data_IF_706976301629
#
_entry.id   IF_706976301629
#
_cell.length_a   1.000
_cell.length_b   1.000
_cell.length_c   1.000
_cell.angle_alpha   90.00
_cell.angle_beta   90.00
_cell.angle_gamma   90.00
#
_symmetry.space_group_name_H-M   'P 1'
#
loop_
_entity.id
_entity.type
_entity.pdbx_description
1 polymer ?
#
# COMPACT_ATOMS: atom_id res chain seq x y z
N UNK A 1 27.48 7.03 -0.86
CA UNK A 1 27.86 7.14 -1.79
C UNK A 1 26.55 7.54 -2.92
N UNK A 2 25.78 8.48 -3.63
CA UNK A 2 24.95 8.68 -4.31
C UNK A 2 24.12 6.70 -5.41
N UNK A 3 25.36 6.46 -5.50
CA UNK A 3 24.89 4.85 -6.22
C UNK A 3 24.55 3.90 -4.67
N UNK A 4 25.10 3.93 -4.28
CA UNK A 4 24.58 3.40 -2.83
C UNK A 4 23.42 3.38 -2.23
N UNK A 5 23.03 4.73 -2.20
CA UNK A 5 21.66 5.22 -1.72
C UNK A 5 20.84 4.63 -3.38
N UNK A 6 20.95 4.95 -4.12
CA UNK A 6 20.15 4.48 -5.43
C UNK A 6 20.09 2.81 -5.04
N UNK A 7 20.76 2.26 -4.90
CA UNK A 7 20.32 0.61 -4.61
C UNK A 7 19.78 0.56 -3.71
N UNK A 8 20.16 1.35 -2.47
CA UNK A 8 19.46 0.86 -1.19
C UNK A 8 17.60 0.93 -1.15
N UNK A 9 17.64 2.74 -1.60
CA UNK A 9 16.32 2.82 -2.05
C UNK A 9 15.07 2.22 -2.91
N UNK A 10 16.37 1.54 -4.05
CA UNK A 10 15.35 0.31 -5.02
C UNK A 10 14.98 -0.67 -4.10
N UNK A 11 15.91 -0.92 -3.30
CA UNK A 11 15.60 -2.29 -2.97
C UNK A 11 14.49 -2.24 -1.56
N UNK A 12 14.29 -0.69 -1.09
CA UNK A 12 13.35 -0.94 -0.11
C UNK A 12 12.25 -0.22 -0.67
N UNK A 13 11.97 0.87 -1.74
CA UNK A 13 10.91 1.31 -1.76
C UNK A 13 10.43 0.46 -3.24
N UNK A 14 11.30 0.15 -3.82
CA UNK A 14 10.90 -0.75 -5.21
C UNK A 14 11.13 -2.11 -5.49
N UNK A 15 11.31 -2.91 -4.46
CA UNK A 15 11.52 -4.07 -4.08
C UNK A 15 12.25 -5.18 -5.18
N UNK A 16 13.27 -4.38 -5.60
CA UNK A 16 14.53 -4.92 -6.72
C UNK A 16 15.62 -4.43 -6.67
N UNK A 17 16.66 -4.53 -7.28
CA UNK A 17 17.99 -4.09 -7.74
C UNK A 17 17.55 -2.70 -8.76
N UNK A 18 18.22 -1.83 -8.84
CA UNK A 18 18.29 -0.84 -9.65
C UNK A 18 18.75 -1.68 -11.27
N UNK A 19 18.40 -1.26 -12.32
CA UNK A 19 19.19 -1.63 -13.60
C UNK A 19 20.77 -0.77 -13.64
N UNK A 20 21.66 -0.74 -14.28
CA UNK A 20 23.04 0.04 -14.83
C UNK A 20 22.06 1.02 -15.79
N UNK A 21 21.20 1.53 -15.63
CA UNK A 21 20.55 2.61 -16.30
C UNK A 21 19.88 3.38 -15.41
N UNK A 22 18.92 2.89 -14.77
CA UNK A 22 18.66 3.55 -12.77
C UNK A 22 19.69 3.92 -12.93
N UNK A 23 20.66 3.04 -12.44
CA UNK A 23 22.07 3.86 -11.67
C UNK A 23 22.97 5.16 -12.08
N UNK A 24 22.85 4.83 -13.51
CA UNK A 24 23.26 5.65 -14.38
C UNK A 24 22.17 7.07 -14.01
N UNK A 25 21.58 6.89 -14.71
CA UNK A 25 20.29 8.42 -14.63
C UNK A 25 20.08 8.91 -13.47
N UNK A 26 20.01 7.91 -12.13
CA UNK A 26 19.85 8.66 -10.80
C UNK A 26 21.12 9.19 -10.46
N UNK A 27 22.02 8.66 -10.58
CA UNK A 27 23.43 9.19 -10.33
C UNK A 27 23.85 10.46 -10.99
N UNK A 28 23.85 11.16 -11.61
CA UNK A 28 23.79 12.32 -12.30
C UNK A 28 22.78 13.15 -11.60
N UNK A 29 21.43 13.20 -10.89
CA UNK A 29 20.49 13.76 -10.49
C UNK A 29 20.59 14.09 -9.38
N UNK A 30 20.93 13.05 -8.48
CA UNK A 30 20.94 12.89 -6.73
C UNK A 30 22.20 13.54 -6.62
N UNK A 31 23.38 13.39 -7.64
CA UNK A 31 24.30 14.42 -6.78
C UNK A 31 24.26 15.54 -7.16
N UNK A 32 23.29 16.10 -8.31
CA UNK A 32 23.14 17.64 -8.53
C UNK A 32 22.58 18.68 -8.04
N UNK A 33 21.26 17.94 -7.89
CA UNK A 33 20.20 18.91 -7.42
C UNK A 33 19.15 18.00 -6.48
N UNK A 34 18.71 16.63 -6.66
CA UNK A 34 17.85 15.93 -5.86
C UNK A 34 18.45 15.72 -4.36
N UNK A 35 17.68 16.08 -2.92
CA UNK A 35 17.77 15.47 -1.87
C UNK A 35 17.54 13.86 -2.24
N UNK A 36 18.32 13.32 -0.75
CA UNK A 36 17.83 11.26 -0.93
C UNK A 36 15.92 11.75 -0.39
N UNK A 37 15.59 12.29 0.70
CA UNK A 37 14.40 12.34 0.50
C UNK A 37 13.41 12.40 -0.94
N UNK A 38 13.29 13.40 -1.82
CA UNK A 38 13.22 13.68 -2.84
C UNK A 38 12.92 12.85 -3.97
N UNK A 39 14.29 11.84 -4.12
CA UNK A 39 14.36 10.77 -4.69
C UNK A 39 14.01 9.48 -3.85
N UNK A 40 13.35 8.97 -2.64
CA UNK A 40 12.68 8.10 -2.11
C UNK A 40 11.08 8.83 -2.44
N UNK A 41 11.17 9.59 -2.28
CA UNK A 41 9.42 10.30 -2.51
C UNK A 41 9.41 9.86 -3.94
N UNK A 42 10.17 9.83 -4.84
CA UNK A 42 9.98 9.69 -6.16
C UNK A 42 9.48 8.19 -6.80
N UNK A 43 10.13 8.01 -6.22
CA UNK A 43 10.68 6.01 -6.18
C UNK A 43 9.17 5.61 -5.56
N UNK A 44 8.38 6.27 -4.49
CA UNK A 44 7.61 5.62 -3.82
C UNK A 44 6.24 6.37 -4.43
N UNK A 45 5.95 7.34 -5.32
CA UNK A 45 5.01 8.40 -5.89
C UNK A 45 5.39 7.21 -7.48
N UNK A 46 5.49 6.39 -7.73
CA UNK A 46 5.96 5.74 -9.01
C UNK A 46 4.65 4.90 -9.08
N UNK A 47 4.64 4.36 -10.14
CA UNK A 47 3.36 3.57 -10.51
C UNK A 47 4.32 1.72 -10.14
N UNK A 48 5.42 1.79 -9.88
CA UNK A 48 5.93 0.67 -9.85
C UNK A 48 5.56 0.35 -7.87
N UNK A 49 6.15 1.31 -7.47
CA UNK A 49 5.26 1.47 -5.97
C UNK A 49 3.73 1.05 -5.91
N UNK A 50 2.85 1.44 -6.06
CA UNK A 50 1.67 1.65 -6.48
C UNK A 50 1.20 0.43 -6.75
N UNK A 51 2.12 -0.09 -7.66
CA UNK A 51 1.33 -1.86 -8.22
C UNK A 51 1.70 -3.09 -7.15
N UNK A 52 3.04 -2.49 -6.72
CA UNK A 52 3.58 -3.48 -5.61
C UNK A 52 3.42 -3.65 -4.38
N UNK A 53 3.50 -2.05 -3.81
CA UNK A 53 3.47 -2.07 -2.39
C UNK A 53 1.99 -1.30 -1.69
N UNK A 54 1.48 -0.55 -2.65
CA UNK A 54 0.66 0.69 -1.90
C UNK A 54 -1.00 -0.43 -2.36
N UNK A 55 -0.50 -1.07 -3.92
CA UNK A 55 -1.98 -2.08 -4.31
C UNK A 55 -2.23 -3.17 -2.85
N UNK A 56 -0.89 -3.98 -2.30
CA UNK A 56 -0.98 -4.91 -1.28
C UNK A 56 -1.86 -3.42 0.42
N UNK A 57 -1.19 -2.85 0.67
CA UNK A 57 -1.38 -2.00 1.71
C UNK A 57 -2.79 -1.97 1.58
N UNK A 58 -3.05 -1.43 0.41
CA UNK A 58 -4.35 -0.82 0.01
C UNK A 58 -5.64 -2.42 0.28
N UNK A 59 -5.30 -3.33 -0.32
CA UNK A 59 -6.12 -4.12 0.40
C UNK A 59 -6.40 -4.48 0.79
N UNK A 60 -5.36 -4.59 2.61
CA UNK A 60 -5.42 -4.89 3.92
C UNK A 60 -6.19 -3.96 4.36
N UNK A 61 -6.16 -2.71 4.27
CA UNK A 61 -7.03 -1.58 4.46
C UNK A 61 -8.45 -2.07 4.27
N UNK A 62 -8.59 -2.35 2.38
CA UNK A 62 -9.91 -2.62 2.49
C UNK A 62 -10.64 -3.79 3.42
N UNK A 63 -9.75 -5.02 3.85
CA UNK A 63 -10.02 -6.55 4.17
C UNK A 63 -10.27 -5.93 5.60
N UNK A 64 -9.12 -5.42 6.29
CA UNK A 64 -8.87 -5.87 7.58
C UNK A 64 -9.46 -4.01 8.87
N UNK A 65 -9.60 -2.92 7.46
CA UNK A 65 -9.60 -2.01 8.14
C UNK A 65 -8.54 -1.41 9.52
N UNK A 66 -7.20 -1.71 9.05
CA UNK A 66 -6.31 -1.34 9.86
C UNK A 66 -5.34 -1.27 9.23
N UNK A 67 -4.46 -0.89 9.99
CA UNK A 67 -2.66 -1.02 9.01
C UNK A 67 -2.40 -2.09 9.37
N UNK A 68 -1.62 -3.02 8.25
CA UNK A 68 -0.99 -4.00 8.42
C UNK A 68 -0.07 -3.96 9.52
N UNK A 69 0.03 -5.35 10.06
CA UNK A 69 1.44 -5.91 10.51
C UNK A 69 2.77 -6.33 9.61
N UNK A 70 3.54 -5.76 10.44
CA UNK A 70 4.78 -5.87 9.52
C UNK A 70 4.98 -7.25 9.18
N UNK A 71 5.40 -8.23 10.01
CA UNK A 71 5.44 -9.79 9.56
C UNK A 71 4.51 -10.32 8.46
N UNK A 72 3.24 -9.80 8.78
CA UNK A 72 1.97 -9.88 7.58
C UNK A 72 2.02 -8.94 6.32
N UNK A 73 2.66 -7.52 6.48
CA UNK A 73 3.08 -7.40 5.47
C UNK A 73 4.11 -7.68 4.64
N UNK A 74 4.77 -8.28 5.15
CA UNK A 74 6.27 -8.15 4.46
C UNK A 74 5.94 -9.89 4.19
N UNK A 75 5.36 -10.83 4.29
CA UNK A 75 4.71 -12.32 4.34
C UNK A 75 4.33 -11.61 2.44
N UNK A 76 3.40 -11.34 2.42
CA UNK A 76 2.75 -11.25 1.43
C UNK A 76 3.26 -10.37 0.17
N UNK A 77 3.57 -9.65 0.73
CA UNK A 77 4.96 -8.93 -0.13
C UNK A 77 5.69 -9.41 -0.76
N UNK A 78 6.74 -10.81 -0.29
CA UNK A 78 7.40 -11.44 -0.77
C UNK A 78 6.56 -12.32 -1.61
N UNK A 79 5.32 -12.90 -1.05
CA UNK A 79 4.46 -13.66 -2.84
C UNK A 79 4.37 -12.70 -3.52
N UNK A 80 4.17 -11.20 -3.77
CA UNK A 80 3.87 -10.74 -4.74
C UNK A 80 5.06 -10.36 -5.34
N UNK A 81 5.81 -10.30 -4.89
CA UNK A 81 7.33 -9.86 -5.88
C UNK A 81 7.94 -11.82 -6.67
N UNK A 82 7.29 -12.90 -5.86
CA UNK A 82 6.89 -14.03 -6.18
C UNK A 82 5.89 -14.48 -7.40
N UNK A 83 5.78 -13.09 -7.64
CA UNK A 83 4.28 -13.48 -8.96
C UNK A 83 3.01 -13.59 -8.74
N UNK A 84 2.79 -13.51 -7.33
CA UNK A 84 1.34 -14.02 -6.48
C UNK A 84 0.20 -12.64 -7.33
N UNK A 85 -0.75 -12.91 -7.26
CA UNK A 85 -1.89 -11.81 -8.09
C UNK A 85 -2.22 -11.10 -6.96
N UNK A 86 -2.58 -9.72 -7.15
CA UNK A 86 -3.49 -9.19 -6.08
C UNK A 86 -4.74 -9.93 -5.43
N UNK A 87 -5.29 -10.60 -6.09
CA UNK A 87 -6.55 -11.35 -6.48
C UNK A 87 -6.04 -12.87 -5.97
N UNK A 88 -4.91 -13.55 -6.11
CA UNK A 88 -4.66 -14.52 -5.76
C UNK A 88 -5.11 -14.39 -3.84
N UNK A 89 -4.28 -12.91 -3.54
CA UNK A 89 -4.00 -12.48 -2.18
C UNK A 89 -5.23 -12.51 -1.48
N UNK A 90 -6.18 -11.69 -2.60
CA UNK A 90 -7.34 -11.40 -1.96
C UNK A 90 -8.13 -12.55 -1.49
N UNK A 91 -8.31 -13.92 -2.73
CA UNK A 91 -8.89 -14.98 -2.26
C UNK A 91 -8.32 -15.68 -0.90
N UNK A 92 -7.03 -15.31 -0.80
CA UNK A 92 -6.21 -16.12 0.41
C UNK A 92 -6.83 -15.07 1.61
N UNK A 93 -7.11 -13.90 1.52
CA UNK A 93 -7.46 -13.15 2.90
C UNK A 93 -9.20 -13.24 2.90
N UNK A 94 -9.84 -13.60 2.05
CA UNK A 94 -11.35 -14.09 2.23
C UNK A 94 -11.34 -15.69 3.03
N UNK A 95 -10.36 -16.53 2.81
CA UNK A 95 -10.37 -17.69 3.92
C UNK A 95 -10.16 -17.61 5.23
N UNK A 96 -9.42 -16.14 5.22
CA UNK A 96 -8.29 -16.19 7.16
C UNK A 96 -10.17 -15.90 7.87
N UNK A 97 -9.81 -16.58 8.95
CA UNK A 97 -10.58 -16.17 9.85
C UNK A 97 -11.41 -14.87 10.49
N UNK A 98 -10.00 -13.78 10.30
CA UNK A 98 -10.30 -12.27 10.07
C UNK A 98 -11.48 -11.73 9.41
N UNK A 99 -11.28 -12.28 8.03
CA UNK A 99 -12.42 -11.81 7.34
C UNK A 99 -13.42 -12.82 7.86
N UNK A 100 -13.54 -14.13 7.76
CA UNK A 100 -15.11 -15.19 8.47
C UNK A 100 -15.62 -14.21 9.43
N UNK A 101 -14.25 -13.72 10.41
CA UNK A 101 -15.57 -13.22 11.84
C UNK A 101 -16.32 -12.02 11.49
N UNK A 102 -15.59 -11.07 10.14
CA UNK A 102 -15.89 -9.70 9.91
C UNK A 102 -17.18 -9.65 8.81
N UNK A 103 -16.96 -10.68 8.03
CA UNK A 103 -18.18 -10.45 6.78
C UNK A 103 -18.95 -11.99 6.86
N UNK A 104 -18.90 -12.37 7.72
CA UNK A 104 -19.45 -13.89 8.40
C UNK A 104 -19.95 -14.42 6.89
N UNK A 105 -21.44 -15.35 7.34
CA UNK A 105 -21.84 -16.15 6.25
C UNK A 105 -23.01 -14.81 5.68
N UNK A 106 -22.90 -13.09 5.51
CA UNK A 106 -23.67 -12.58 5.00
C UNK A 106 -24.03 -13.29 3.81
N UNK A 107 -25.34 -12.73 3.43
CA UNK A 107 -25.75 -12.88 1.57
C UNK A 107 -24.93 -12.12 0.89
N UNK A 108 -24.89 -12.41 -0.76
CA UNK A 108 -24.44 -11.89 -1.54
C UNK A 108 -24.81 -10.34 -1.47
N UNK A 109 -26.03 -9.97 -1.28
CA UNK A 109 -26.34 -8.42 -1.09
C UNK A 109 -25.98 -7.50 -0.36
N UNK A 110 -25.84 -8.56 1.08
CA UNK A 110 -25.60 -7.99 2.83
C UNK A 110 -24.22 -7.90 2.30
N UNK A 111 -23.62 -8.71 1.96
CA UNK A 111 -21.84 -8.99 1.46
C UNK A 111 -21.24 -7.53 1.04
N UNK A 112 -22.14 -7.02 -0.15
CA UNK A 112 -21.99 -6.23 -1.21
C UNK A 112 -21.94 -4.54 -0.57
N UNK A 113 -23.65 -4.50 0.31
CA UNK A 113 -23.33 -3.61 1.12
C UNK A 113 -22.60 -2.91 2.32
N UNK A 114 -22.07 -4.44 2.96
CA UNK A 114 -21.28 -4.28 4.07
C UNK A 114 -19.45 -3.89 3.03
N UNK A 115 -19.54 -4.25 2.23
CA UNK A 115 -17.98 -3.64 1.63
C UNK A 115 -17.86 -2.00 1.23
N UNK A 116 -19.21 -2.17 0.58
CA UNK A 116 -19.78 -0.48 -0.05
C UNK A 116 -19.11 0.65 1.24
N UNK A 117 -19.95 0.26 3.01
CA UNK A 117 -19.73 0.96 3.38
C UNK A 117 -18.83 0.62 4.28
N UNK A 118 -17.38 -0.06 4.70
CA UNK A 118 -16.52 -0.46 4.98
C UNK A 118 -15.56 0.12 4.42
N UNK A 119 -15.24 -0.34 3.14
CA UNK A 119 -14.41 0.14 2.22
C UNK A 119 -14.57 1.95 1.27
N UNK A 120 -16.18 2.29 0.61
CA UNK A 120 -16.01 3.57 0.38
C UNK A 120 -16.73 4.32 1.42
N UNK A 121 -17.26 3.98 2.64
CA UNK A 121 -17.68 4.80 3.69
C UNK A 121 -19.37 5.71 3.33
N UNK A 122 -19.47 4.49 2.50
CA UNK A 122 -20.94 4.76 1.85
C UNK A 122 -22.17 3.55 1.54
N UNK A 123 -23.36 4.02 2.00
CA UNK A 123 -24.00 2.54 1.74
C UNK A 123 -23.57 2.40 -0.51
N UNK A 124 -23.93 1.21 -0.51
CA UNK A 124 -24.13 1.41 -2.34
C UNK A 124 -25.64 1.69 -3.04
N UNK A 125 -25.46 2.75 -4.29
CA UNK A 125 -26.51 2.90 -4.79
C UNK A 125 -26.84 1.43 -5.27
N UNK A 126 -28.39 1.50 -6.05
CA UNK A 126 -28.92 0.28 -6.34
C UNK A 126 -28.43 -0.28 -7.56
N UNK A 127 -27.99 0.65 -8.80
CA UNK A 127 -27.08 -0.23 -9.81
C UNK A 127 -25.57 -1.12 -9.15
N UNK A 128 -25.20 0.03 -8.70
CA UNK A 128 -23.60 -1.01 -7.64
C UNK A 128 -24.36 -2.18 -7.06
N UNK A 129 -25.15 -2.19 -6.10
CA UNK A 129 -25.71 -3.38 -5.05
C UNK A 129 -25.87 -3.97 -6.11
N UNK A 130 -26.72 -4.21 -7.44
CA UNK A 130 -26.98 -5.25 -8.44
C UNK A 130 -25.99 -5.76 -8.93
N UNK A 131 -24.85 -4.87 -9.71
CA UNK A 131 -24.16 -5.53 -10.38
C UNK A 131 -23.19 -6.40 -9.38
N UNK A 132 -22.60 -5.69 -8.29
CA UNK A 132 -21.93 -6.60 -7.22
C UNK A 132 -22.77 -7.68 -6.98
N UNK A 133 -23.90 -7.75 -6.92
CA UNK A 133 -24.82 -8.72 -6.35
C UNK A 133 -24.54 -9.84 -7.62
N UNK A 134 -24.93 -9.24 -8.39
CA UNK A 134 -24.56 -10.23 -10.04
C UNK A 134 -23.46 -10.87 -9.55
N UNK A 135 -22.73 -10.28 -10.26
CA UNK A 135 -21.35 -11.33 -10.19
C UNK A 135 -21.31 -11.75 -9.56
N UNK A 136 -21.35 -11.95 -8.17
CA UNK A 136 -21.15 -13.01 -6.97
C UNK A 136 -22.13 -14.30 -7.36
N UNK A 137 -23.45 -13.72 -7.89
CA UNK A 137 -24.34 -14.73 -7.80
C UNK A 137 -23.58 -15.76 -9.00
N UNK A 138 -23.40 -15.06 -9.98
CA UNK A 138 -22.64 -15.91 -11.11
C UNK A 138 -21.21 -16.53 -11.18
N UNK A 139 -20.83 -16.54 -9.58
CA UNK A 139 -19.25 -17.20 -9.46
C UNK A 139 -18.37 -16.51 -9.30
N UNK A 140 -18.52 -14.85 -9.15
CA UNK A 140 -17.57 -14.31 -8.80
C UNK A 140 -16.98 -14.54 -7.57
N UNK A 141 -15.42 -14.36 -7.25
CA UNK A 141 -15.11 -14.50 -5.83
C UNK A 141 -15.69 -13.61 -5.06
N UNK A 142 -15.45 -13.57 -3.51
CA UNK A 142 -15.54 -12.36 -2.60
C UNK A 142 -14.30 -11.86 -3.02
N UNK A 143 -13.13 -12.55 -2.97
CA UNK A 143 -11.82 -12.35 -3.33
C UNK A 143 -11.36 -10.95 -4.49
N UNK A 144 -12.15 -11.92 -5.37
CA UNK A 144 -12.31 -10.76 -6.52
C UNK A 144 -12.92 -9.82 -6.69
N UNK A 145 -14.05 -9.37 -5.91
CA UNK A 145 -15.21 -8.27 -5.07
C UNK A 145 -14.13 -7.84 -4.58
N UNK A 146 -13.49 -8.09 -3.88
CA UNK A 146 -12.71 -7.13 -2.67
C UNK A 146 -11.24 -6.25 -3.08
N UNK A 147 -10.74 -7.08 -4.45
CA UNK A 147 -9.82 -7.01 -5.01
C UNK A 147 -10.03 -5.58 -5.66
N UNK A 148 -10.74 -5.32 -6.77
CA UNK A 148 -11.54 -4.60 -7.62
C UNK A 148 -12.28 -3.30 -6.83
N UNK A 149 -12.61 -3.69 -5.78
CA UNK A 149 -13.10 -2.42 -4.56
C UNK A 149 -11.80 -1.53 -4.49
N UNK A 150 -10.63 -2.53 -3.60
CA UNK A 150 -9.37 -2.03 -3.14
C UNK A 150 -8.93 -1.26 -4.32
N UNK A 151 -8.87 -1.58 -5.61
CA UNK A 151 -8.60 -1.13 -7.16
C UNK A 151 -9.01 0.10 -7.48
N UNK A 152 -10.39 0.26 -7.24
CA UNK A 152 -11.36 1.12 -7.73
C UNK A 152 -10.86 2.70 -7.26
N UNK A 153 -11.01 3.70 -8.44
CA UNK A 153 -10.35 5.06 -8.68
C UNK A 153 -10.43 5.79 -7.13
N UNK A 154 -11.62 5.54 -7.18
CA UNK A 154 -12.74 6.18 -5.37
C UNK A 154 -11.42 5.78 -4.58
N UNK A 155 -11.28 4.19 -4.05
CA UNK A 155 -10.50 4.62 -2.51
C UNK A 155 -9.03 4.60 -3.15
N UNK A 156 -8.60 4.27 -3.87
CA UNK A 156 -7.11 4.24 -4.44
C UNK A 156 -7.25 6.29 -3.96
N UNK A 157 -7.90 6.88 -4.41
CA UNK A 157 -8.01 8.44 -4.33
C UNK A 157 -7.95 8.45 -2.17
N UNK A 158 -8.84 7.80 -1.84
CA UNK A 158 -9.56 7.64 -0.25
C UNK A 158 -7.75 7.19 0.48
N UNK A 159 -7.26 6.42 -0.27
CA UNK A 159 -6.03 5.71 0.58
C UNK A 159 -4.45 6.20 0.16
N UNK A 160 -4.39 7.19 -0.55
CA UNK A 160 -2.93 7.51 -1.24
C UNK A 160 -1.98 7.86 -0.46
N UNK A 161 -2.43 8.73 0.68
CA UNK A 161 -1.74 9.69 1.99
C UNK A 161 -1.28 8.37 2.48
N UNK A 162 -2.27 7.61 2.78
CA UNK A 162 -2.21 6.56 3.92
C UNK A 162 -1.08 5.25 3.45
N UNK A 163 -1.51 5.03 2.43
CA UNK A 163 -0.22 3.92 2.11
C UNK A 163 0.72 4.77 1.65
N UNK A 164 1.27 5.77 1.25
CA UNK A 164 2.28 6.02 0.97
C UNK A 164 3.10 6.30 2.90
N UNK A 165 2.59 6.58 3.66
CA UNK A 165 3.23 6.36 4.95
C UNK A 165 3.37 4.75 5.42
N UNK A 166 2.39 4.32 5.24
CA UNK A 166 2.47 2.98 5.63
C UNK A 166 3.72 2.52 5.06
N UNK A 167 4.03 2.41 3.25
CA UNK A 167 4.89 1.81 2.90
C UNK A 167 6.11 2.33 2.80
N UNK A 168 6.50 3.79 3.10
CA UNK A 168 7.53 4.15 3.39
C UNK A 168 8.14 3.79 4.78
N UNK A 169 7.19 3.43 6.26
CA UNK A 169 7.40 2.37 7.69
C UNK A 169 7.83 1.23 6.96
N UNK A 170 7.27 0.40 6.23
CA UNK A 170 6.82 -0.78 5.77
C UNK A 170 8.73 -1.28 5.01
N UNK A 171 8.68 -0.54 4.01
CA UNK A 171 9.78 -1.00 3.22
C UNK A 171 11.19 -0.17 3.57
N UNK A 172 11.53 1.30 4.53
CA UNK A 172 12.56 2.06 4.91
C UNK A 172 12.76 1.46 6.56
N UNK A 173 11.35 1.13 6.74
CA UNK A 173 11.90 0.78 8.86
C UNK A 173 12.23 -0.59 8.83
N UNK A 174 11.28 -1.58 8.02
CA UNK A 174 11.00 -2.53 8.43
C UNK A 174 10.10 -3.03 9.79
N UNK A 175 9.09 -2.38 9.97
CA UNK A 175 8.34 -2.28 11.02
C UNK A 175 6.76 -1.40 10.69
N UNK A 176 6.18 -1.85 10.63
CA UNK A 176 4.47 -0.95 11.20
C UNK A 176 4.80 0.54 11.99
N UNK A 177 4.18 1.71 11.18
CA UNK A 177 3.74 2.75 11.59
C UNK A 177 3.01 2.46 12.81
N UNK A 178 3.63 2.97 13.95
CA UNK A 178 2.56 3.37 15.14
C UNK A 178 0.93 4.40 15.02
N UNK A 179 0.16 4.21 15.57
CA UNK A 179 -1.11 4.61 15.39
C UNK A 179 -1.13 6.49 15.27
N UNK A 180 -0.65 6.72 16.65
CA UNK A 180 0.05 8.58 16.94
C UNK A 180 0.58 8.86 15.49
N UNK A 181 2.04 8.15 15.13
CA UNK A 181 2.62 8.73 14.00
C UNK A 181 1.76 8.33 12.52
N UNK A 182 1.23 7.15 12.84
CA UNK A 182 0.25 7.76 10.98
C UNK A 182 -0.44 8.55 10.94
N UNK A 183 -1.69 8.69 12.23
CA UNK A 183 -2.60 9.81 11.95
C UNK A 183 -1.93 11.48 11.86
N UNK A 184 -0.87 11.57 12.48
CA UNK A 184 -0.17 12.88 12.43
C UNK A 184 0.21 12.60 10.61
N UNK A 185 0.99 12.08 10.64
CA UNK A 185 1.56 12.04 8.99
C UNK A 185 0.66 11.87 8.11
N UNK A 186 -0.57 11.22 8.40
CA UNK A 186 -1.56 11.50 7.02
C UNK A 186 -2.07 12.37 7.08
N UNK A 187 -2.85 13.04 8.39
CA UNK A 187 -3.20 14.42 8.42
C UNK A 187 -2.08 15.48 7.62
N UNK A 188 -1.25 15.80 7.93
CA UNK A 188 0.15 16.17 7.38
C UNK A 188 0.15 16.30 5.74
N UNK A 189 0.07 14.93 5.55
CA UNK A 189 0.07 14.60 3.52
C UNK A 189 -1.48 15.39 3.02
N UNK A 190 -2.71 14.95 3.88
CA UNK A 190 -4.27 15.45 3.28
C UNK A 190 -4.08 16.67 3.73
N UNK A 191 -3.60 17.60 4.95
CA UNK A 191 -3.79 19.52 4.83
C UNK A 191 -2.79 19.71 4.26
N UNK A 192 -1.97 19.33 3.73
CA UNK A 192 -0.78 19.87 2.53
C UNK A 192 0.44 20.68 3.39
N UNK A 193 0.16 20.64 4.85
CA UNK A 193 1.44 21.01 5.63
C UNK A 193 2.77 20.45 5.79
N UNK A 194 2.60 19.24 5.18
CA UNK A 194 4.63 18.10 4.87
C UNK A 194 3.76 17.48 3.10
N UNK A 195 5.05 17.28 2.52
CA UNK A 195 4.46 16.70 1.39
C UNK A 195 5.34 15.58 1.68
N UNK A 196 5.14 14.24 0.58
CA UNK A 196 6.07 12.67 1.28
C UNK A 196 7.79 12.89 1.24
N UNK A 197 8.15 13.92 0.43
CA UNK A 197 9.76 14.48 0.63
C UNK A 197 10.11 14.88 1.81
N UNK A 198 9.34 15.44 2.79
CA UNK A 198 9.60 15.82 4.06
C UNK A 198 9.55 14.79 4.91
N UNK A 199 8.33 13.84 4.91
CA UNK A 199 8.51 12.49 5.40
C UNK A 199 9.82 11.86 5.11
N UNK A 200 9.42 11.48 3.86
CA UNK A 200 10.95 10.17 3.61
C UNK A 200 12.46 11.08 3.87
N UNK A 201 12.22 12.30 3.31
CA UNK A 201 14.06 13.02 4.25
C UNK A 201 13.96 13.07 6.05
N UNK A 202 13.05 12.84 6.77
CA UNK A 202 13.14 13.10 8.10
C UNK A 202 13.36 11.18 8.33
N UNK A 203 12.77 9.98 7.54
CA UNK A 203 12.92 8.89 7.73
C UNK A 203 14.17 8.59 7.58
N UNK A 204 14.70 8.72 6.20
CA UNK A 204 16.12 8.32 5.97
C UNK A 204 16.91 9.08 7.21
N UNK A 205 16.98 10.02 7.56
CA UNK A 205 18.09 10.75 8.62
C UNK A 205 17.70 10.59 9.63
N UNK A 206 17.08 9.52 9.99
CA UNK A 206 16.65 8.55 11.57
C UNK A 206 18.07 7.71 11.77
N UNK A 207 17.93 7.92 13.27
CA UNK A 207 19.01 7.09 14.05
C UNK A 207 18.44 5.42 13.72
N UNK A 208 17.13 5.29 13.36
CA UNK A 208 16.47 4.15 13.11
C UNK A 208 16.59 3.38 11.82
N UNK A 209 16.65 4.10 10.78
CA UNK A 209 16.95 3.53 9.50
C UNK A 209 19.00 3.54 9.57
N UNK A 210 19.03 4.11 9.61
CA UNK A 210 20.91 4.01 9.47
C UNK A 210 21.24 2.74 10.43
N UNK A 211 20.49 2.20 11.52
CA UNK A 211 20.78 1.01 12.40
C UNK A 211 20.39 -0.06 11.36
N UNK A 212 19.84 0.41 10.63
CA UNK A 212 19.44 -1.17 9.87
C UNK A 212 21.03 -1.67 8.70
N UNK A 213 21.68 -0.66 8.98
CA UNK A 213 22.95 -1.14 7.81
C UNK A 213 24.00 -1.33 8.88
N UNK A 214 24.35 -1.20 10.37
CA UNK A 214 25.17 -0.68 10.83
C UNK A 214 25.63 -2.44 11.49
#
# INVERSE_FOLDING_TARGET
>A
SAAQLIQQQYRDVLQREPSSADQEFWSSRVAASWTPGQFIAHLALSSEADTKVHSLTRLYLAYFLRNPDHGGHSYWLAQRNNGATLVSISTSFANSSEFKNRYGSLSNSAFVDRVYRNVMGRSADTAGLNYWTGRLNSGTSRGQVMANFSQSSEYISKTNDKVRVIGTYETMLKRAVDQNAFTVLVNALEDQTQNLSAITSSVFASNEYRNRFS
#
